data_IF_336937418109
#
_entry.id   IF_336937418109
#
_cell.length_a   1.000
_cell.length_b   1.000
_cell.length_c   1.000
_cell.angle_alpha   90.00
_cell.angle_beta   90.00
_cell.angle_gamma   90.00
#
_symmetry.space_group_name_H-M   'P 1'
#
loop_
_entity.id
_entity.type
_entity.pdbx_description
1 polymer ?
#
# COMPACT_ATOMS: atom_id res chain seq x y z
N UNK A 1 15.44 -4.24 17.06
CA UNK A 1 14.82 -5.23 16.83
C UNK A 1 13.55 -4.93 15.96
N UNK A 2 13.37 -5.08 14.22
CA UNK A 2 12.46 -4.61 13.53
C UNK A 2 11.28 -5.66 14.41
N UNK A 3 10.06 -4.76 14.55
CA UNK A 3 8.61 -5.52 14.79
C UNK A 3 8.18 -5.61 13.08
N UNK A 4 7.16 -6.78 13.54
CA UNK A 4 6.54 -7.23 12.09
C UNK A 4 5.05 -7.09 12.34
N UNK A 5 4.55 -6.94 11.25
CA UNK A 5 2.98 -6.85 11.27
C UNK A 5 2.06 -7.46 9.90
N UNK A 6 0.94 -8.32 11.22
CA UNK A 6 0.48 -9.20 9.74
C UNK A 6 -0.18 -8.81 8.79
N UNK A 7 0.03 -8.59 7.90
CA UNK A 7 -0.86 -8.51 6.56
C UNK A 7 -1.43 -9.29 5.65
N UNK A 8 -2.96 -9.39 5.37
CA UNK A 8 -4.08 -9.83 4.57
C UNK A 8 -4.31 -9.84 3.09
N UNK A 9 -4.09 -10.72 2.20
CA UNK A 9 -4.47 -10.65 1.19
C UNK A 9 -5.90 -10.88 0.40
N UNK A 10 -6.47 -9.39 -0.03
CA UNK A 10 -7.75 -9.64 -0.41
C UNK A 10 -8.52 -10.62 -1.59
N UNK A 11 -7.40 -11.01 -2.27
CA UNK A 11 -6.94 -12.11 -3.21
C UNK A 11 -6.94 -13.58 -2.76
N UNK A 12 -6.76 -13.79 -1.12
CA UNK A 12 -6.34 -14.75 -0.93
C UNK A 12 -6.82 -14.78 0.52
N UNK A 13 -8.42 -15.07 0.93
CA UNK A 13 -8.78 -14.72 1.76
C UNK A 13 -7.96 -15.57 2.56
N UNK A 14 -8.29 -15.51 4.42
CA UNK A 14 -7.81 -16.75 5.41
C UNK A 14 -5.75 -16.43 4.99
N UNK A 15 -4.95 -15.93 4.57
CA UNK A 15 -3.83 -16.18 3.98
C UNK A 15 -2.99 -14.82 4.92
N UNK A 16 -2.14 -15.11 5.84
CA UNK A 16 -1.15 -13.87 6.56
C UNK A 16 0.02 -14.16 6.32
N UNK A 17 0.52 -12.96 5.89
CA UNK A 17 1.70 -12.64 5.97
C UNK A 17 2.22 -11.66 6.98
N UNK A 18 3.96 -12.19 7.43
CA UNK A 18 4.46 -11.18 8.69
C UNK A 18 5.26 -10.39 8.02
N UNK A 19 5.06 -8.91 7.78
CA UNK A 19 6.48 -8.17 7.37
C UNK A 19 6.64 -7.29 8.27
N UNK A 20 7.91 -6.20 7.48
CA UNK A 20 8.38 -5.67 8.65
C UNK A 20 7.27 -4.35 8.78
N UNK A 21 7.23 -3.71 9.74
CA UNK A 21 5.80 -2.89 10.47
C UNK A 21 6.90 -1.84 10.00
N UNK A 22 7.91 -1.06 10.48
CA UNK A 22 8.56 -0.23 9.63
C UNK A 22 7.89 0.05 8.38
N UNK A 23 7.96 -0.40 7.57
CA UNK A 23 8.27 -0.74 5.89
C UNK A 23 6.84 -0.28 5.82
N UNK A 24 5.78 -1.42 6.45
CA UNK A 24 4.00 -1.32 6.04
C UNK A 24 3.66 -0.05 6.64
N UNK A 25 4.06 0.45 7.48
CA UNK A 25 3.86 1.83 8.18
C UNK A 25 4.40 3.09 7.29
N UNK A 26 5.17 3.33 7.38
CA UNK A 26 5.83 4.01 6.15
C UNK A 26 5.03 3.99 4.72
N UNK A 27 4.94 3.18 3.94
CA UNK A 27 4.07 3.01 2.53
C UNK A 27 2.38 3.35 3.14
N UNK A 28 1.68 2.97 4.28
CA UNK A 28 0.56 2.78 4.34
C UNK A 28 0.42 4.65 4.37
N UNK A 29 1.06 5.39 5.29
CA UNK A 29 0.84 6.55 5.46
C UNK A 29 1.46 7.33 4.70
N UNK A 30 2.06 7.06 3.42
CA UNK A 30 2.25 7.63 1.96
C UNK A 30 1.61 7.57 1.53
N UNK A 31 0.70 6.37 1.12
CA UNK A 31 -0.44 5.82 0.43
C UNK A 31 -1.88 6.44 1.13
N UNK A 32 -1.99 6.66 2.49
CA UNK A 32 -3.17 7.59 2.60
C UNK A 32 -3.40 8.61 2.21
N UNK A 33 -1.86 9.42 2.28
CA UNK A 33 -2.58 10.89 1.78
C UNK A 33 -2.04 10.87 0.65
N UNK A 34 -1.13 10.48 -0.45
CA UNK A 34 -1.62 10.52 -1.76
C UNK A 34 -3.66 10.11 -2.52
N UNK A 35 -4.04 9.05 -1.89
CA UNK A 35 -5.12 8.46 -2.16
C UNK A 35 -6.28 9.66 -1.32
N UNK A 36 -5.95 10.65 -0.73
CA UNK A 36 -6.68 11.75 -0.73
C UNK A 36 -7.28 12.48 -1.39
N UNK A 37 -6.69 12.12 -2.60
CA UNK A 37 -7.09 13.24 -3.65
C UNK A 37 -8.25 12.30 -4.45
N UNK A 38 -8.48 11.66 -3.98
CA UNK A 38 -9.73 10.81 -4.71
C UNK A 38 -9.18 8.97 -5.53
N UNK A 39 -10.05 8.37 -6.51
CA UNK A 39 -9.04 7.40 -6.97
C UNK A 39 -8.14 7.46 -7.95
N UNK A 40 -7.48 6.43 -7.88
CA UNK A 40 -6.38 6.56 -8.58
C UNK A 40 -5.52 5.26 -9.21
N UNK A 41 -5.12 4.92 -10.16
CA UNK A 41 -4.18 3.93 -10.59
C UNK A 41 -3.73 3.13 -9.56
N UNK A 42 -2.85 1.36 -9.41
CA UNK A 42 -1.89 1.37 -8.82
C UNK A 42 -0.58 1.91 -9.10
N UNK A 43 -0.43 2.25 -10.23
CA UNK A 43 0.56 3.07 -10.82
C UNK A 43 0.94 4.72 -10.01
N UNK A 44 -0.50 4.98 -10.44
CA UNK A 44 -0.12 6.72 -9.90
C UNK A 44 -0.26 6.44 -8.37
N UNK A 45 -0.95 5.40 -7.58
CA UNK A 45 -0.23 5.40 -6.19
C UNK A 45 0.92 5.24 -5.91
N UNK A 46 1.53 4.46 -6.54
CA UNK A 46 3.25 3.69 -6.38
C UNK A 46 3.98 5.41 -6.09
N UNK A 47 3.93 5.75 -7.61
CA UNK A 47 4.63 6.72 -8.16
C UNK A 47 4.52 8.14 -7.21
N UNK A 48 3.08 8.54 -6.85
CA UNK A 48 3.10 9.16 -6.24
C UNK A 48 3.33 9.17 -4.17
N UNK A 49 3.11 7.99 -4.09
CA UNK A 49 3.80 7.60 -2.65
C UNK A 49 5.29 7.79 -2.43
N UNK A 50 5.79 7.89 -3.38
CA UNK A 50 7.50 7.62 -3.44
C UNK A 50 8.43 9.06 -2.80
N UNK A 51 7.10 9.92 -2.93
CA UNK A 51 7.65 11.87 -2.40
C UNK A 51 7.59 11.33 -1.19
N UNK A 52 6.59 10.65 -0.61
CA UNK A 52 6.38 10.46 0.88
C UNK A 52 6.86 9.52 1.89
N UNK A 53 7.99 8.40 0.89
CA UNK A 53 8.59 7.54 2.05
C UNK A 53 10.22 8.15 2.04
N UNK A 54 10.63 7.50 3.63
CA UNK A 54 11.81 7.86 3.78
C UNK A 54 12.88 6.73 3.14
N UNK A 55 13.93 7.72 2.84
CA UNK A 55 14.69 7.45 2.16
C UNK A 55 15.79 6.51 2.81
N UNK A 56 15.67 6.32 4.33
CA UNK A 56 16.22 5.38 4.65
C UNK A 56 15.57 3.79 5.02
N UNK A 57 14.25 3.45 5.30
CA UNK A 57 13.75 2.66 4.48
C UNK A 57 13.29 2.05 3.23
N UNK A 58 13.26 3.05 1.83
CA UNK A 58 13.31 3.06 0.86
C UNK A 58 14.31 3.34 -0.33
N UNK A 59 15.36 3.64 0.13
CA UNK A 59 16.59 4.15 -0.61
C UNK A 59 16.25 4.52 -2.13
N UNK A 60 16.31 5.46 -2.30
CA UNK A 60 16.15 5.56 -4.16
C UNK A 60 14.60 5.16 -4.56
N UNK A 61 13.62 4.57 -3.44
CA UNK A 61 12.67 4.57 -3.79
C UNK A 61 12.61 3.09 -4.18
N UNK A 62 13.93 2.09 -3.68
CA UNK A 62 13.73 0.53 -3.58
C UNK A 62 12.50 0.39 -3.05
N UNK A 63 11.79 -1.34 -3.79
CA UNK A 63 11.23 -2.12 -3.74
C UNK A 63 9.76 -1.33 -3.50
N UNK A 64 9.03 -0.13 -3.66
CA UNK A 64 8.44 0.78 -3.13
C UNK A 64 7.51 -0.31 -4.24
N UNK A 65 7.14 -0.46 -5.10
CA UNK A 65 5.99 -1.70 -6.32
C UNK A 65 5.23 -2.35 -5.32
N UNK A 66 6.63 -3.25 -4.76
CA UNK A 66 6.26 -4.71 -4.11
C UNK A 66 5.38 -4.03 -2.74
N UNK A 67 5.81 -3.04 -2.06
CA UNK A 67 4.85 -3.20 -1.07
C UNK A 67 4.49 -1.82 -0.80
N UNK A 68 4.05 -1.05 -2.30
CA UNK A 68 2.65 -0.50 -2.47
C UNK A 68 1.85 -1.54 -2.61
N UNK A 69 1.84 -2.59 -3.64
CA UNK A 69 1.04 -4.11 -3.42
C UNK A 69 0.48 -4.53 -2.47
N UNK A 70 1.91 -4.73 -1.94
CA UNK A 70 1.19 -5.51 -0.43
C UNK A 70 0.58 -4.86 0.68
N UNK A 71 0.70 -3.37 0.45
CA UNK A 71 -0.37 -2.83 1.33
C UNK A 71 -1.44 -2.70 0.87
N UNK A 72 -1.69 -2.61 -0.37
CA UNK A 72 -2.92 -2.34 -1.00
C UNK A 72 -3.62 -3.58 -0.54
N UNK A 73 -3.30 -4.60 -1.08
CA UNK A 73 -4.19 -5.59 -0.64
C UNK A 73 -4.51 -5.82 0.30
N UNK A 74 -3.88 -5.65 1.86
CA UNK A 74 -4.08 -5.65 3.11
C UNK A 74 -4.91 -4.79 3.41
N UNK A 75 -5.48 -3.08 2.77
CA UNK A 75 -6.02 -2.16 3.17
C UNK A 75 -7.44 -2.78 2.54
N UNK A 76 -7.44 -3.14 1.10
CA UNK A 76 -8.19 -3.86 0.36
C UNK A 76 -9.10 -4.89 1.49
N UNK A 77 -8.71 -6.00 2.09
CA UNK A 77 -9.02 -7.04 2.63
C UNK A 77 -9.65 -6.42 4.04
N UNK A 78 -9.08 -5.30 4.86
CA UNK A 78 -9.21 -4.61 5.93
C UNK A 78 -10.65 -3.52 6.07
N UNK A 79 -10.97 -3.63 3.85
CA UNK A 79 -11.89 -2.27 4.13
C UNK A 79 -11.88 -0.93 4.38
N UNK A 80 -10.49 -0.38 4.22
CA UNK A 80 -9.94 0.50 4.09
C UNK A 80 -9.83 1.32 3.22
N UNK A 81 -9.55 0.67 2.05
CA UNK A 81 -9.58 0.81 0.03
C UNK A 81 -10.67 0.41 -0.78
N UNK A 82 -11.35 0.58 -1.33
CA UNK A 82 -12.12 0.36 -2.13
C UNK A 82 -11.75 -0.01 -3.56
N UNK A 83 -11.68 -0.95 -4.36
CA UNK A 83 -11.47 -1.17 -5.46
C UNK A 83 -12.39 -1.13 -6.79
N UNK A 84 -12.04 -0.72 -7.88
CA UNK A 84 -12.98 -0.01 -8.48
C UNK A 84 -12.99 -0.46 -9.97
N UNK A 85 -13.79 -1.24 -10.81
CA UNK A 85 -13.55 -2.19 -12.30
C UNK A 85 -13.86 -0.50 -12.93
N UNK A 86 -12.46 -0.06 -13.11
CA UNK A 86 -12.35 0.79 -14.02
C UNK A 86 -11.12 -0.03 -14.92
N UNK A 87 -10.78 0.63 -16.11
CA UNK A 87 -10.00 0.16 -16.68
C UNK A 87 -8.55 1.57 -17.09
N UNK A 88 -8.12 1.29 -16.26
CA UNK A 88 -7.07 0.53 -15.54
C UNK A 88 -7.62 0.34 -14.35
N UNK A 89 -7.83 -0.55 -13.40
CA UNK A 89 -7.91 -0.31 -12.28
C UNK A 89 -8.09 1.07 -11.77
N UNK A 90 -8.70 0.87 -10.40
CA UNK A 90 -8.35 2.28 -10.07
C UNK A 90 -8.56 1.56 -8.07
N UNK A 91 -7.99 2.72 -7.47
CA UNK A 91 -8.48 2.22 -5.78
C UNK A 91 -8.92 3.84 -5.08
N UNK A 92 -9.72 3.62 -4.29
CA UNK A 92 -10.20 4.72 -3.42
C UNK A 92 -10.03 4.60 -1.98
N UNK A 93 -9.95 5.23 -1.08
CA UNK A 93 -10.06 5.47 0.47
C UNK A 93 -11.93 4.90 0.55
N UNK A 94 -11.64 3.62 1.35
CA UNK A 94 -13.47 4.76 2.01
C UNK A 94 -14.52 5.58 2.85
#
# INVERSE_FOLDING_TARGET
MADKIAVENVNAPGHVTNVDAGKYNAMKDAMLIVMAAGPMTAKDIKEAAKSHLPDDLFPGGATSGWWQKCVQLDLEAKGIVARHATKPLTFSLK
#
